data_IF_979342066916
#
_entry.id   IF_979342066916
#
_cell.length_a   1.000
_cell.length_b   1.000
_cell.length_c   1.000
_cell.angle_alpha   90.00
_cell.angle_beta   90.00
_cell.angle_gamma   90.00
#
_symmetry.space_group_name_H-M   'P 1'
#
loop_
_entity.id
_entity.type
_entity.pdbx_description
1 polymer ?
#
# COMPACT_ATOMS: atom_id res chain seq x y z
N UNK A 1 14.22 -8.33 44.58
CA UNK A 1 14.20 -9.30 43.45
C UNK A 1 13.56 -8.44 42.47
N UNK A 2 13.74 -8.32 41.14
CA UNK A 2 13.67 -6.82 40.12
C UNK A 2 14.90 -7.75 39.17
N UNK A 3 15.60 -8.68 39.15
CA UNK A 3 16.09 -9.08 38.23
C UNK A 3 16.35 -10.25 36.80
N UNK A 4 15.08 -9.87 36.16
CA UNK A 4 14.73 -10.61 35.14
C UNK A 4 14.25 -9.90 33.98
N UNK A 5 15.43 -10.37 32.76
CA UNK A 5 14.84 -10.22 31.32
C UNK A 5 14.60 -8.59 30.82
N UNK A 6 16.31 -7.83 30.77
CA UNK A 6 16.22 -6.67 29.95
C UNK A 6 17.11 -6.81 28.56
N UNK A 7 17.40 -8.70 28.29
CA UNK A 7 17.94 -9.05 27.51
C UNK A 7 17.02 -8.93 26.18
N UNK A 8 16.92 -8.58 24.91
CA UNK A 8 15.90 -8.57 23.62
C UNK A 8 16.36 -6.97 22.91
N UNK A 9 15.03 -7.32 22.20
CA UNK A 9 15.01 -5.89 21.37
C UNK A 9 13.56 -5.57 21.90
N UNK A 10 13.40 -4.02 21.66
CA UNK A 10 12.12 -3.32 21.98
C UNK A 10 11.86 -2.20 20.60
N UNK A 11 11.04 -2.69 19.95
CA UNK A 11 10.46 -1.96 18.58
C UNK A 11 9.73 -0.81 18.92
N UNK A 12 9.93 0.42 18.62
CA UNK A 12 9.00 1.77 18.91
C UNK A 12 8.27 2.63 17.99
N UNK A 13 7.02 2.65 17.90
CA UNK A 13 6.32 3.71 16.51
C UNK A 13 6.71 4.67 17.70
N UNK A 14 7.35 5.63 16.26
CA UNK A 14 7.07 7.50 16.80
C UNK A 14 6.04 7.91 16.23
N UNK A 15 4.94 7.50 15.59
CA UNK A 15 3.77 8.48 15.20
C UNK A 15 4.63 8.70 13.92
N UNK A 16 3.08 9.61 13.07
CA UNK A 16 3.63 10.59 12.09
C UNK A 16 3.81 11.89 11.91
N UNK A 17 3.91 12.37 13.12
CA UNK A 17 4.22 13.72 13.16
C UNK A 17 5.25 14.01 14.97
N UNK A 18 4.51 15.32 15.16
CA UNK A 18 5.16 15.82 17.00
C UNK A 18 4.85 14.80 17.76
N UNK A 19 5.81 15.08 19.37
CA UNK A 19 5.78 14.37 20.42
C UNK A 19 4.28 13.95 20.63
N UNK A 20 3.23 15.23 20.51
CA UNK A 20 2.15 14.74 20.59
C UNK A 20 0.86 13.50 20.43
N UNK A 21 1.88 13.15 19.09
CA UNK A 21 1.06 11.85 18.61
C UNK A 21 1.56 10.52 19.19
N UNK A 22 2.90 10.44 20.01
CA UNK A 22 3.23 9.62 20.80
C UNK A 22 1.58 8.86 21.51
N UNK A 23 2.07 7.29 21.44
CA UNK A 23 1.05 6.87 22.47
C UNK A 23 1.84 6.96 23.70
N UNK A 24 0.97 6.92 24.52
CA UNK A 24 1.18 7.00 26.21
C UNK A 24 1.94 5.52 26.65
N UNK A 25 1.99 4.64 26.10
CA UNK A 25 2.79 3.09 26.00
C UNK A 25 4.42 3.64 25.96
N UNK A 26 4.69 4.17 24.27
CA UNK A 26 5.79 4.69 24.12
C UNK A 26 6.00 5.99 25.00
N UNK A 27 5.58 6.57 25.11
CA UNK A 27 6.08 7.94 26.43
C UNK A 27 6.55 7.78 27.52
N UNK A 28 5.89 6.40 27.67
CA UNK A 28 6.49 5.74 29.09
C UNK A 28 7.55 5.36 29.17
N UNK A 29 7.68 4.33 28.13
CA UNK A 29 8.77 3.55 27.68
C UNK A 29 9.90 4.92 27.72
N UNK A 30 10.25 5.51 27.21
CA UNK A 30 10.89 7.01 26.51
C UNK A 30 11.57 7.08 28.13
N UNK A 31 10.86 7.61 28.97
CA UNK A 31 10.89 7.79 30.43
C UNK A 31 11.90 7.17 30.85
N UNK A 32 11.51 5.43 30.45
CA UNK A 32 12.52 4.52 31.62
C UNK A 32 13.67 3.90 30.79
N UNK A 33 14.19 4.45 29.52
CA UNK A 33 15.63 4.30 29.03
C UNK A 33 16.34 5.42 28.79
N UNK A 34 17.62 4.92 28.82
CA UNK A 34 18.63 5.56 28.64
C UNK A 34 19.47 6.55 27.44
N UNK A 35 18.82 5.26 26.31
CA UNK A 35 19.35 5.34 24.98
C UNK A 35 18.46 4.40 24.02
N UNK A 36 18.17 5.39 23.22
CA UNK A 36 17.28 4.66 22.11
C UNK A 36 17.99 4.93 20.65
N UNK A 37 17.78 3.95 19.43
CA UNK A 37 18.25 3.81 18.31
C UNK A 37 17.17 4.12 17.26
N UNK A 38 17.39 5.41 16.80
CA UNK A 38 16.38 5.69 15.60
C UNK A 38 16.70 5.87 14.52
N UNK A 39 15.62 5.42 13.44
CA UNK A 39 15.73 5.47 11.78
C UNK A 39 16.66 5.96 11.47
N UNK A 40 16.18 7.89 11.87
CA UNK A 40 16.36 8.69 11.67
C UNK A 40 16.32 9.94 12.55
N UNK A 41 17.09 10.92 12.64
CA UNK A 41 16.78 12.48 13.36
C UNK A 41 16.05 13.14 12.29
N UNK A 42 15.79 12.83 11.67
CA UNK A 42 14.51 14.03 10.62
C UNK A 42 13.10 13.30 11.12
N UNK A 43 12.93 13.63 12.17
CA UNK A 43 11.44 13.22 13.10
C UNK A 43 11.21 14.16 13.74
N UNK A 44 9.55 14.64 13.51
CA UNK A 44 9.17 16.03 14.46
C UNK A 44 9.30 15.61 16.19
N UNK A 45 8.54 14.69 16.52
CA UNK A 45 8.52 13.79 17.50
C UNK A 45 10.20 13.42 18.49
N UNK A 46 11.15 13.65 17.80
CA UNK A 46 12.72 14.10 18.52
C UNK A 46 12.78 15.12 19.28
N UNK A 47 11.97 16.22 18.76
CA UNK A 47 12.03 17.41 19.60
C UNK A 47 11.36 17.27 21.18
N UNK A 48 9.90 16.17 21.27
CA UNK A 48 9.88 15.98 22.32
C UNK A 48 10.38 15.11 23.60
N UNK A 49 11.56 14.36 23.28
CA UNK A 49 12.12 13.55 23.60
C UNK A 49 12.62 14.05 25.18
N UNK A 50 13.19 12.75 26.54
CA UNK A 50 13.24 13.07 27.49
C UNK A 50 14.55 13.86 27.23
N UNK A 51 14.91 14.91 28.08
CA UNK A 51 16.44 15.56 28.03
C UNK A 51 17.74 14.68 28.60
N UNK A 52 17.33 13.35 29.35
CA UNK A 52 18.24 12.33 29.54
C UNK A 52 18.36 11.09 28.90
N UNK A 53 17.39 11.10 27.62
CA UNK A 53 17.86 10.11 26.76
C UNK A 53 18.58 10.40 25.53
N UNK A 54 19.60 9.39 25.81
CA UNK A 54 20.32 9.89 24.67
C UNK A 54 19.91 8.86 23.24
N UNK A 55 20.03 9.78 22.26
CA UNK A 55 19.46 9.78 20.96
C UNK A 55 21.14 9.30 20.04
N UNK A 56 20.26 7.79 19.73
CA UNK A 56 21.63 7.35 18.17
C UNK A 56 21.08 7.00 17.35
N UNK A 57 21.68 7.67 15.97
CA UNK A 57 20.84 7.33 14.84
C UNK A 57 21.36 7.02 13.65
N UNK A 58 20.97 6.18 12.63
CA UNK A 58 21.34 5.37 11.68
C UNK A 58 21.23 6.44 10.24
N UNK A 59 21.31 7.90 10.69
CA UNK A 59 21.15 8.68 9.12
C UNK A 59 22.56 8.44 8.31
N UNK A 60 24.05 8.31 8.63
CA UNK A 60 25.56 8.01 8.40
C UNK A 60 25.23 6.79 7.40
N UNK A 61 24.47 6.21 7.50
CA UNK A 61 23.99 4.59 6.99
C UNK A 61 23.53 4.84 5.52
N UNK A 62 22.51 6.37 5.46
CA UNK A 62 22.25 6.84 4.56
C UNK A 62 22.71 7.51 3.38
N UNK A 63 24.09 8.09 4.17
CA UNK A 63 24.95 9.50 3.46
C UNK A 63 26.06 7.71 2.70
N UNK A 64 26.37 7.18 2.89
CA UNK A 64 27.65 5.66 2.79
C UNK A 64 27.13 4.89 1.70
N UNK A 65 25.73 4.69 1.58
CA UNK A 65 25.13 3.54 0.68
C UNK A 65 24.42 3.77 -0.55
N UNK A 66 24.02 3.77 -1.81
CA UNK A 66 23.22 4.71 -3.11
C UNK A 66 21.66 3.64 -3.18
N UNK A 67 22.33 2.24 -2.45
CA UNK A 67 20.62 1.48 -2.35
C UNK A 67 20.18 1.52 -0.90
N UNK A 68 18.81 1.83 -0.75
CA UNK A 68 17.70 1.84 0.53
C UNK A 68 17.98 0.10 1.00
N UNK A 69 17.95 -0.59 0.28
CA UNK A 69 18.21 -2.13 0.75
C UNK A 69 19.09 -2.43 1.43
N UNK A 70 20.64 -1.97 0.76
CA UNK A 70 21.70 -1.97 1.71
C UNK A 70 21.82 -1.03 3.28
N UNK A 71 20.98 -0.65 2.87
CA UNK A 71 21.07 0.22 4.36
C UNK A 71 20.16 -0.06 5.41
N UNK A 72 18.81 -0.82 5.18
CA UNK A 72 18.13 -1.40 5.66
C UNK A 72 18.49 -2.76 6.81
N UNK A 73 19.35 -3.60 5.72
CA UNK A 73 19.91 -5.01 6.11
C UNK A 73 21.36 -4.31 7.18
N UNK A 74 21.65 -3.14 6.93
CA UNK A 74 22.60 -2.71 8.02
C UNK A 74 22.59 -2.54 9.31
N UNK A 75 21.32 -1.78 9.30
CA UNK A 75 20.69 -1.59 10.22
C UNK A 75 19.77 -2.49 10.92
N UNK A 76 19.46 -3.39 10.19
CA UNK A 76 18.69 -4.67 10.86
C UNK A 76 19.77 -5.79 11.28
N UNK A 77 20.74 -5.92 10.91
CA UNK A 77 22.04 -6.20 11.42
C UNK A 77 22.57 -5.97 12.66
N UNK A 78 22.61 -4.52 12.58
CA UNK A 78 23.14 -3.97 13.89
C UNK A 78 22.12 -3.82 15.16
N UNK A 79 20.94 -3.96 15.02
CA UNK A 79 20.14 -3.74 16.27
C UNK A 79 19.94 -5.58 16.63
N UNK A 80 20.21 -6.43 15.58
CA UNK A 80 19.93 -8.12 15.89
C UNK A 80 21.64 -7.69 16.77
N UNK A 81 22.43 -7.52 16.06
CA UNK A 81 23.78 -7.50 17.02
C UNK A 81 23.48 -6.75 18.76
N UNK A 82 23.09 -5.64 18.92
CA UNK A 82 22.93 -4.88 19.77
C UNK A 82 21.77 -5.58 20.52
N UNK A 83 20.54 -6.21 20.63
CA UNK A 83 19.67 -7.08 21.20
C UNK A 83 19.99 -8.32 21.62
N UNK A 84 21.26 -8.71 21.12
CA UNK A 84 22.09 -9.87 22.24
C UNK A 84 22.78 -9.61 23.55
N UNK A 85 23.32 -8.10 22.59
CA UNK A 85 23.84 -7.67 24.56
C UNK A 85 23.28 -7.56 25.62
N UNK A 86 23.94 -7.48 26.81
CA UNK A 86 23.67 -7.01 28.01
C UNK A 86 22.88 -5.67 28.12
N UNK A 87 21.57 -5.74 28.32
CA UNK A 87 20.82 -4.60 28.51
C UNK A 87 20.01 -4.08 26.99
N UNK A 88 20.11 -4.78 25.98
CA UNK A 88 19.34 -4.91 24.80
C UNK A 88 19.10 -3.84 24.46
N UNK A 89 18.40 -4.06 22.98
CA UNK A 89 18.12 -2.76 22.19
C UNK A 89 16.51 -1.70 22.16
N UNK A 90 16.48 -0.90 22.51
CA UNK A 90 15.55 -0.19 21.78
C UNK A 90 15.70 0.90 20.59
N UNK A 91 14.57 0.19 19.34
CA UNK A 91 14.75 0.63 18.24
C UNK A 91 13.52 1.36 17.43
N UNK A 92 13.59 2.70 17.17
CA UNK A 92 12.35 3.53 17.06
C UNK A 92 12.33 3.95 15.55
N UNK A 93 11.23 3.98 15.29
CA UNK A 93 10.83 4.25 13.41
C UNK A 93 9.93 5.24 13.88
N UNK A 94 9.70 6.17 12.27
CA UNK A 94 8.82 7.21 12.13
C UNK A 94 7.31 5.98 11.74
N UNK A 95 6.40 6.78 12.11
CA UNK A 95 4.92 5.84 11.81
C UNK A 95 4.70 4.67 12.95
N UNK A 96 4.50 3.38 12.35
CA UNK A 96 4.36 2.12 13.37
C UNK A 96 5.36 0.96 12.85
N UNK A 97 5.92 0.43 13.71
CA UNK A 97 6.98 -0.21 13.44
C UNK A 97 6.44 -1.88 12.38
N UNK A 98 5.35 -1.75 11.48
CA UNK A 98 4.79 -2.87 11.22
C UNK A 98 4.12 -2.26 9.88
N UNK A 99 3.64 -0.85 9.88
CA UNK A 99 2.86 -0.26 8.72
C UNK A 99 4.01 0.40 7.51
N UNK A 100 4.47 0.04 6.38
CA UNK A 100 5.19 0.74 5.46
C UNK A 100 6.49 0.90 6.36
N UNK A 101 7.22 -0.01 7.04
CA UNK A 101 8.35 -0.34 7.68
C UNK A 101 8.46 -1.37 7.23
N UNK A 102 9.58 -1.74 6.41
CA UNK A 102 10.45 -2.62 6.09
C UNK A 102 11.55 -3.61 7.48
N UNK A 103 12.17 -2.61 7.81
CA UNK A 103 13.45 -3.34 9.04
C UNK A 103 12.62 -3.95 10.35
N UNK A 104 11.63 -3.32 11.17
CA UNK A 104 11.15 -4.19 12.36
C UNK A 104 10.35 -5.22 11.51
N UNK A 105 9.93 -5.66 10.51
CA UNK A 105 9.32 -6.95 10.33
C UNK A 105 10.11 -7.65 10.26
N UNK A 106 11.55 -7.95 9.89
CA UNK A 106 12.53 -8.66 9.24
C UNK A 106 13.23 -8.64 10.79
N UNK A 107 13.43 -7.69 11.71
CA UNK A 107 13.96 -7.48 12.59
C UNK A 107 13.43 -8.56 13.76
N UNK A 108 12.12 -8.72 13.38
CA UNK A 108 11.65 -9.43 14.56
C UNK A 108 11.46 -11.14 13.93
N UNK A 109 11.32 -10.71 12.57
CA UNK A 109 11.43 -12.49 11.54
C UNK A 109 12.83 -13.22 12.02
N UNK A 110 14.05 -12.53 11.89
CA UNK A 110 15.24 -13.06 11.90
C UNK A 110 15.35 -13.21 14.01
N UNK A 111 14.89 -12.15 14.73
CA UNK A 111 15.26 -12.61 16.18
C UNK A 111 14.82 -13.47 16.41
N UNK A 112 13.98 -13.37 16.31
CA UNK A 112 13.06 -15.43 16.46
C UNK A 112 14.00 -16.45 15.97
N UNK A 113 14.67 -16.68 15.00
CA UNK A 113 15.13 -17.61 14.98
C UNK A 113 16.44 -17.90 15.87
N UNK A 114 16.82 -16.26 15.82
CA UNK A 114 18.04 -16.03 16.93
C UNK A 114 17.88 -16.48 18.21
N UNK A 115 16.49 -16.70 18.63
CA UNK A 115 15.86 -16.80 20.20
C UNK A 115 16.03 -15.36 21.04
N UNK A 116 16.07 -14.42 20.16
CA UNK A 116 16.09 -12.98 20.56
C UNK A 116 14.23 -12.76 21.17
N UNK A 117 14.25 -11.82 22.30
CA UNK A 117 12.90 -11.52 22.47
C UNK A 117 12.30 -10.19 22.08
N UNK A 118 11.48 -9.68 21.12
CA UNK A 118 11.02 -8.60 20.69
C UNK A 118 9.80 -8.35 21.19
N UNK A 119 9.65 -7.19 21.89
CA UNK A 119 8.47 -6.26 22.24
C UNK A 119 8.48 -5.27 20.97
N UNK A 120 7.18 -5.04 20.98
CA UNK A 120 7.06 -4.36 20.23
C UNK A 120 5.84 -2.94 21.05
N UNK A 121 6.10 -1.75 20.63
CA UNK A 121 5.65 -0.91 21.29
C UNK A 121 4.50 0.22 19.81
N UNK A 122 2.92 -0.06 19.94
CA UNK A 122 2.84 0.33 18.85
C UNK A 122 2.68 2.31 19.08
N UNK A 123 2.76 2.52 17.40
CA UNK A 123 2.94 3.91 17.43
C UNK A 123 1.55 4.29 16.27
N UNK A 124 1.06 5.43 16.19
CA UNK A 124 0.25 5.91 15.12
C UNK A 124 0.79 5.60 13.62
N UNK A 125 0.12 4.84 12.50
CA UNK A 125 0.93 5.23 11.13
C UNK A 125 0.53 6.66 10.80
N UNK A 126 1.11 6.59 9.41
CA UNK A 126 0.27 7.52 7.92
C UNK A 126 -1.15 7.61 7.92
N UNK A 127 -1.71 6.17 8.12
CA UNK A 127 -3.59 6.10 7.30
C UNK A 127 -4.16 6.86 7.53
N UNK A 128 -4.44 6.53 9.31
CA UNK A 128 -5.16 7.22 10.24
C UNK A 128 -5.07 8.70 9.97
N UNK A 129 -4.19 9.47 10.42
CA UNK A 129 -4.27 11.26 9.70
C UNK A 129 -4.21 11.19 8.21
N UNK A 130 -3.83 10.32 7.57
CA UNK A 130 -4.28 10.18 5.45
C UNK A 130 -5.96 10.48 5.60
N UNK A 131 -6.36 9.40 6.22
CA UNK A 131 -7.86 9.48 5.52
C UNK A 131 -8.47 10.46 6.99
N UNK A 132 -8.14 10.85 7.72
CA UNK A 132 -9.03 12.14 8.66
C UNK A 132 -8.79 13.05 7.52
N UNK A 133 -7.67 13.65 6.73
CA UNK A 133 -6.58 15.21 5.94
C UNK A 133 -8.15 14.91 4.78
N UNK A 134 -8.31 13.52 4.22
CA UNK A 134 -9.05 13.05 3.15
C UNK A 134 -10.64 13.55 3.37
N UNK A 135 -10.95 13.39 4.70
CA UNK A 135 -12.56 13.82 5.17
C UNK A 135 -13.06 12.35 4.57
N UNK A 136 -12.10 11.12 4.94
CA UNK A 136 -12.73 9.88 4.32
C UNK A 136 -12.92 8.57 5.29
N UNK A 137 -13.45 7.38 5.17
CA UNK A 137 -14.02 6.40 5.59
C UNK A 137 -13.43 5.43 4.88
N UNK A 138 -12.09 4.36 5.23
CA UNK A 138 -11.44 3.87 4.37
C UNK A 138 -12.55 2.16 4.36
N UNK A 139 -13.35 1.99 4.76
CA UNK A 139 -14.41 0.87 5.11
C UNK A 139 -15.48 1.12 3.48
N UNK A 140 -16.19 0.16 2.86
CA UNK A 140 -15.61 -0.98 3.39
C UNK A 140 -14.00 -2.08 2.50
N UNK A 141 -14.07 -0.89 1.57
CA UNK A 141 -12.83 -0.90 0.93
C UNK A 141 -11.96 0.08 0.56
N UNK A 142 -10.87 -0.15 0.44
CA UNK A 142 -9.64 0.66 -0.21
C UNK A 142 -8.46 -0.31 0.24
N UNK A 143 -7.75 0.35 -1.37
CA UNK A 143 -6.26 -1.18 -1.14
C UNK A 143 -5.10 0.44 -0.73
N UNK A 144 -4.67 -0.49 0.17
CA UNK A 144 -2.58 0.02 0.55
C UNK A 144 -1.75 -0.50 -0.11
N UNK A 145 -1.39 0.44 -0.77
CA UNK A 145 -0.59 0.11 -1.71
C UNK A 145 1.20 1.12 -1.44
N UNK A 146 2.19 0.66 -2.05
CA UNK A 146 3.38 0.80 -1.84
C UNK A 146 3.89 1.69 -2.86
N UNK A 147 4.05 2.92 -3.40
CA UNK A 147 4.60 3.40 -4.55
C UNK A 147 5.98 2.70 -4.99
N UNK A 148 6.62 2.57 -3.95
CA UNK A 148 8.23 1.43 -4.93
C UNK A 148 7.49 0.17 -5.75
N UNK A 149 6.58 -0.75 -4.68
CA UNK A 149 6.80 -1.71 -5.29
C UNK A 149 5.27 -1.00 -6.71
N UNK A 150 4.76 -0.34 -6.83
CA UNK A 150 3.58 -0.07 -7.93
C UNK A 150 4.30 0.67 -8.89
N UNK A 151 5.68 1.53 -8.73
CA UNK A 151 6.53 2.26 -10.22
C UNK A 151 7.20 1.23 -10.73
N UNK A 152 7.78 -0.27 -10.13
CA UNK A 152 8.47 -1.40 -10.90
C UNK A 152 6.91 -2.28 -11.74
N UNK A 153 6.20 -1.78 -11.90
CA UNK A 153 4.98 -2.49 -12.46
C UNK A 153 4.28 -1.79 -13.70
N UNK A 154 3.93 -2.43 -14.80
CA UNK A 154 3.09 -1.97 -15.74
C UNK A 154 1.70 -2.10 -15.82
N UNK A 155 1.01 -2.13 -14.72
CA UNK A 155 -0.42 -1.97 -14.55
C UNK A 155 -0.40 -1.98 -12.59
N UNK A 156 -1.57 -1.10 -12.27
CA UNK A 156 -1.66 -1.22 -11.07
C UNK A 156 -2.23 -2.75 -10.74
N UNK A 157 -1.84 -2.99 -9.77
CA UNK A 157 -2.64 -4.85 -9.30
C UNK A 157 -3.67 -4.56 -8.52
N UNK A 158 -4.17 -4.30 -8.30
CA UNK A 158 -5.81 -3.73 -8.21
C UNK A 158 -6.73 -3.53 -8.59
N UNK A 159 -7.90 -3.64 -8.17
CA UNK A 159 -9.16 -3.64 -8.92
C UNK A 159 -9.65 -2.27 -8.81
N UNK A 160 -9.60 -1.65 -10.31
CA UNK A 160 -10.25 -0.26 -10.39
C UNK A 160 -11.53 0.47 -9.91
N UNK A 161 -12.22 -0.36 -9.51
CA UNK A 161 -13.70 0.07 -9.07
C UNK A 161 -13.68 0.27 -7.18
N UNK A 162 -12.26 -0.15 -6.79
CA UNK A 162 -11.74 0.59 -5.75
C UNK A 162 -10.72 1.74 -5.80
N UNK A 163 -11.49 2.52 -4.71
CA UNK A 163 -10.05 3.48 -3.90
C UNK A 163 -8.96 2.86 -3.42
N UNK A 164 -7.96 3.42 -3.99
CA UNK A 164 -6.19 2.90 -3.57
C UNK A 164 -5.38 4.11 -2.33
N UNK A 165 -5.19 3.76 -1.51
CA UNK A 165 -4.17 4.83 -0.99
C UNK A 165 -3.03 4.41 -1.18
N UNK A 166 -1.96 5.15 -2.14
CA UNK A 166 -0.95 4.36 -2.56
C UNK A 166 0.32 5.39 -1.41
N UNK A 167 0.95 4.39 -0.74
CA UNK A 167 2.16 5.33 -0.24
C UNK A 167 3.57 5.39 0.02
N UNK A 168 4.32 6.14 0.04
CA UNK A 168 5.69 6.37 -0.10
C UNK A 168 6.08 7.12 -1.32
N UNK A 169 5.67 7.76 -1.60
CA UNK A 169 5.67 8.80 -3.03
C UNK A 169 6.85 9.85 -2.25
N UNK A 170 8.01 9.44 -1.79
CA UNK A 170 9.17 10.03 -1.76
C UNK A 170 10.37 11.12 -2.81
N UNK A 171 9.75 11.27 -3.94
CA UNK A 171 10.66 11.99 -4.71
C UNK A 171 9.27 12.13 -5.76
N UNK A 172 9.81 13.32 -6.66
CA UNK A 172 9.05 13.24 -8.24
C UNK A 172 9.18 12.06 -8.76
N UNK A 173 10.37 11.69 -9.42
CA UNK A 173 10.59 10.92 -10.08
C UNK A 173 9.93 9.09 -9.52
N UNK A 174 9.88 9.01 -8.21
CA UNK A 174 9.08 7.89 -7.59
C UNK A 174 7.18 8.38 -8.11
N UNK A 175 6.58 9.59 -8.60
CA UNK A 175 5.49 9.95 -8.79
C UNK A 175 5.46 9.77 -10.46
N UNK A 176 6.32 10.11 -10.88
CA UNK A 176 6.61 10.12 -12.36
C UNK A 176 5.93 8.27 -12.72
N UNK A 177 6.86 7.50 -12.16
CA UNK A 177 6.83 5.95 -12.49
C UNK A 177 5.73 5.48 -11.86
N UNK A 178 5.03 5.75 -10.82
CA UNK A 178 3.80 6.19 -10.12
C UNK A 178 2.57 5.85 -11.50
N UNK A 179 2.61 7.37 -11.24
CA UNK A 179 2.02 7.67 -12.70
C UNK A 179 1.64 6.99 -13.96
N UNK A 180 2.98 6.70 -14.70
CA UNK A 180 3.16 6.26 -15.61
C UNK A 180 2.03 4.47 -15.79
N UNK A 181 2.35 3.89 -14.49
CA UNK A 181 1.38 2.85 -13.81
C UNK A 181 0.35 2.60 -13.74
N UNK A 182 -0.06 4.01 -12.87
CA UNK A 182 -1.49 4.23 -13.23
C UNK A 182 -2.37 4.19 -14.35
N UNK A 183 -1.59 5.43 -15.42
CA UNK A 183 -2.03 5.35 -16.76
C UNK A 183 -2.03 4.44 -17.53
N UNK A 184 -1.72 3.05 -17.40
CA UNK A 184 -2.11 2.16 -17.77
C UNK A 184 -3.67 1.54 -17.93
N UNK A 185 -4.55 1.89 -16.96
CA UNK A 185 -5.91 1.90 -16.96
C UNK A 185 -6.76 3.27 -16.63
N UNK A 186 -6.64 4.17 -15.56
CA UNK A 186 -7.00 5.52 -15.88
C UNK A 186 -6.30 6.09 -17.19
N UNK A 187 -7.36 7.41 -17.16
CA UNK A 187 -7.31 8.40 -17.80
C UNK A 187 -6.48 9.56 -17.12
N UNK A 188 -5.73 9.98 -17.61
CA UNK A 188 -4.25 10.92 -17.21
C UNK A 188 -5.00 11.86 -16.95
N UNK A 189 -6.43 12.24 -16.98
CA UNK A 189 -7.12 13.38 -16.16
C UNK A 189 -7.76 12.64 -15.21
N UNK A 190 -8.05 11.51 -14.75
CA UNK A 190 -8.67 10.90 -13.55
C UNK A 190 -8.39 11.96 -12.25
N UNK A 191 -8.96 12.52 -11.36
CA UNK A 191 -9.30 13.18 -10.13
C UNK A 191 -8.46 12.70 -9.38
N UNK A 192 -7.24 13.09 -9.05
CA UNK A 192 -6.32 12.25 -7.55
C UNK A 192 -6.15 13.23 -6.25
N UNK A 193 -5.92 12.99 -4.60
CA UNK A 193 -5.91 13.73 -4.41
C UNK A 193 -4.15 13.13 -3.31
N UNK A 194 -3.17 14.35 -3.73
CA UNK A 194 -2.25 14.41 -2.93
C UNK A 194 -2.12 14.52 -1.31
N UNK A 195 -1.66 13.69 -0.50
CA UNK A 195 -1.56 13.91 1.26
C UNK A 195 0.12 14.33 1.33
N UNK A 196 0.16 15.36 1.99
CA UNK A 196 1.66 15.85 2.28
C UNK A 196 1.22 15.97 3.96
N UNK A 197 2.05 15.55 4.59
CA UNK A 197 2.68 15.97 6.40
C UNK A 197 1.42 15.48 7.20
N UNK A 198 0.57 14.54 6.53
CA UNK A 198 -0.41 14.36 7.08
C UNK A 198 -0.35 14.11 8.75
N UNK A 199 -1.22 14.74 9.02
CA UNK A 199 -1.30 15.30 10.61
C UNK A 199 -0.43 16.00 11.71
N UNK A 200 0.66 16.44 10.86
CA UNK A 200 1.50 17.42 11.21
C UNK A 200 0.91 19.10 10.62
N UNK A 201 1.53 20.30 11.32
CA UNK A 201 1.48 20.94 11.22
C UNK A 201 1.68 21.77 9.86
N UNK A 202 2.15 20.99 8.76
CA UNK A 202 2.27 21.21 7.88
C UNK A 202 1.59 20.44 6.54
N UNK A 203 0.17 19.79 7.26
CA UNK A 203 -0.49 18.78 6.50
C UNK A 203 -0.81 20.18 5.03
N UNK A 204 -0.87 19.48 3.76
CA UNK A 204 -1.62 19.87 2.67
C UNK A 204 -1.93 18.87 2.10
N UNK A 205 -3.53 19.15 1.50
CA UNK A 205 -4.00 18.01 0.45
C UNK A 205 -4.42 18.95 -0.77
N UNK A 206 -3.72 18.14 -1.96
CA UNK A 206 -3.81 18.73 -3.14
C UNK A 206 -4.79 18.13 -4.23
N UNK A 207 -5.95 18.81 -4.52
CA UNK A 207 -6.96 18.47 -6.08
C UNK A 207 -6.36 18.16 -7.18
N UNK A 208 -5.31 17.46 -7.87
CA UNK A 208 -5.18 17.33 -9.01
C UNK A 208 -5.51 16.24 -9.69
N UNK A 209 -5.55 16.41 -11.78
CA UNK A 209 -5.34 15.69 -12.25
C UNK A 209 -4.06 14.57 -12.40
N UNK A 210 -4.38 13.12 -12.89
CA UNK A 210 -3.02 12.13 -12.51
C UNK A 210 -2.26 12.35 -13.44
N UNK A 211 -2.20 13.26 -14.56
CA UNK A 211 -0.67 13.56 -14.88
C UNK A 211 -0.11 14.93 -14.11
N UNK A 212 -0.26 15.32 -13.07
CA UNK A 212 0.01 16.36 -12.39
C UNK A 212 0.63 16.15 -10.93
N UNK A 213 0.62 14.35 -10.76
CA UNK A 213 1.44 14.48 -9.15
C UNK A 213 2.55 14.43 -9.58
N UNK A 214 3.49 14.54 -10.46
CA UNK A 214 4.68 14.51 -10.45
C UNK A 214 5.11 15.49 -10.66
N UNK A 215 4.89 16.92 -11.12
CA UNK A 215 5.01 18.50 -10.66
C UNK A 215 4.56 19.07 -9.34
N UNK A 216 3.97 18.39 -8.60
CA UNK A 216 3.71 19.05 -7.17
C UNK A 216 4.70 19.29 -6.58
N UNK A 217 4.95 20.41 -5.72
CA UNK A 217 6.42 21.18 -5.13
C UNK A 217 6.30 20.78 -3.90
N UNK A 218 5.07 19.59 -3.01
CA UNK A 218 4.97 19.29 -1.89
C UNK A 218 5.48 17.72 -1.57
N UNK A 219 5.88 17.33 -2.97
CA UNK A 219 5.93 16.04 -2.73
C UNK A 219 7.74 15.74 -2.07
N UNK A 220 7.49 14.73 -1.30
CA UNK A 220 8.11 14.10 -0.48
C UNK A 220 8.41 13.43 0.65
N UNK A 221 9.16 13.17 1.20
CA UNK A 221 9.18 11.67 2.39
C UNK A 221 7.77 11.14 3.08
N UNK A 222 6.67 12.52 3.43
CA UNK A 222 5.24 12.45 3.95
C UNK A 222 4.43 12.92 2.63
N UNK A 223 4.50 12.22 1.85
CA UNK A 223 3.58 12.55 0.70
C UNK A 223 2.71 10.64 0.41
N UNK A 224 1.50 11.06 0.31
CA UNK A 224 0.93 9.77 -0.23
C UNK A 224 -0.39 10.42 -1.15
N UNK A 225 -0.37 9.44 -2.25
CA UNK A 225 -1.86 9.68 -3.16
C UNK A 225 -2.74 8.98 -2.68
N UNK A 226 -4.28 9.53 -2.62
CA UNK A 226 -5.26 8.94 -2.79
C UNK A 226 -5.76 8.56 -4.44
N UNK A 227 -6.22 7.65 -4.75
CA UNK A 227 -6.58 7.63 -5.94
C UNK A 227 -8.36 7.40 -5.82
N UNK A 228 -8.98 8.20 -6.40
CA UNK A 228 -10.68 7.68 -6.30
C UNK A 228 -11.01 6.57 -6.99
N UNK A 229 -12.04 5.91 -7.03
CA UNK A 229 -12.21 4.64 -8.00
C UNK A 229 -12.69 4.98 -9.27
N UNK A 230 -12.63 4.51 -10.52
CA UNK A 230 -12.38 4.98 -11.93
C UNK A 230 -13.85 4.85 -12.41
N UNK A 231 -14.55 3.67 -12.46
CA UNK A 231 -16.08 4.05 -12.10
C UNK A 231 -16.47 2.62 -11.41
N UNK A 232 -17.60 2.45 -11.21
CA UNK A 232 -18.60 1.37 -10.76
C UNK A 232 -18.46 -0.09 -11.39
N UNK A 233 -18.15 -1.30 -11.39
CA UNK A 233 -17.99 -2.68 -12.07
C UNK A 233 -17.19 -2.48 -12.89
N UNK A 234 -16.07 -1.67 -12.78
CA UNK A 234 -14.80 -1.53 -13.89
C UNK A 234 -13.66 -2.89 -13.83
N UNK A 235 -13.82 -3.47 -12.84
CA UNK A 235 -12.88 -4.69 -12.30
C UNK A 235 -13.61 -5.95 -12.11
N UNK A 236 -12.84 -6.77 -13.32
CA UNK A 236 -13.48 -8.29 -13.41
C UNK A 236 -14.10 -9.00 -12.32
N UNK A 237 -14.33 -8.49 -11.19
CA UNK A 237 -14.95 -9.14 -9.97
C UNK A 237 -16.12 -8.49 -10.21
N UNK A 238 -16.45 -7.40 -10.39
CA UNK A 238 -17.90 -6.54 -10.55
C UNK A 238 -18.57 -7.16 -11.83
N UNK A 239 -17.88 -7.31 -12.75
CA UNK A 239 -18.31 -7.81 -14.41
C UNK A 239 -18.60 -9.55 -13.52
N UNK A 240 -17.69 -10.20 -13.05
CA UNK A 240 -18.13 -11.60 -12.79
C UNK A 240 -19.28 -11.32 -11.89
N UNK A 241 -19.48 -10.27 -10.93
CA UNK A 241 -20.53 -10.46 -10.14
C UNK A 241 -22.42 -10.24 -10.77
N UNK A 242 -21.84 -9.38 -11.64
CA UNK A 242 -23.25 -9.17 -13.39
C UNK A 242 -23.29 -10.42 -13.27
N UNK A 243 -22.49 -10.85 -14.12
CA UNK A 243 -22.93 -12.11 -14.92
C UNK A 243 -23.28 -13.45 -13.85
N UNK A 244 -23.00 -13.35 -12.18
CA UNK A 244 -23.87 -14.18 -11.37
C UNK A 244 -25.12 -14.05 -11.40
N UNK A 245 -25.40 -12.61 -11.28
CA UNK A 245 -26.70 -11.66 -10.69
C UNK A 245 -27.42 -12.64 -11.91
N UNK A 246 -27.01 -11.95 -13.16
CA UNK A 246 -28.01 -12.51 -14.41
C UNK A 246 -28.86 -13.97 -14.29
N UNK A 247 -27.72 -14.82 -13.72
CA UNK A 247 -27.65 -16.44 -13.53
C UNK A 247 -28.50 -16.34 -12.41
N UNK A 248 -28.96 -15.54 -11.36
CA UNK A 248 -29.23 -15.76 -9.79
C UNK A 248 -30.96 -16.43 -10.00
N UNK A 249 -31.43 -16.95 -8.97
CA UNK A 249 -33.16 -16.91 -9.19
C UNK A 249 -33.92 -15.90 -9.42
N UNK A 250 -33.76 -14.42 -9.16
CA UNK A 250 -34.50 -13.45 -9.56
C UNK A 250 -33.57 -12.81 -11.20
N UNK A 251 -32.36 -13.18 -11.44
CA UNK A 251 -31.97 -12.68 -12.95
C UNK A 251 -32.44 -13.17 -13.71
N UNK A 252 -31.80 -12.78 -15.02
CA UNK A 252 -32.77 -12.54 -16.00
C UNK A 252 -33.01 -14.22 -16.95
N UNK A 253 -34.23 -14.28 -17.04
CA UNK A 253 -35.00 -15.84 -17.76
C UNK A 253 -34.00 -16.73 -19.10
N UNK A 254 -33.58 -15.61 -19.21
CA UNK A 254 -32.81 -15.99 -20.86
C UNK A 254 -31.78 -16.46 -20.23
N UNK A 255 -30.68 -16.14 -19.74
CA UNK A 255 -29.22 -16.16 -19.11
C UNK A 255 -29.25 -17.33 -17.91
N UNK A 256 -30.32 -17.87 -17.23
CA UNK A 256 -30.91 -19.05 -16.14
C UNK A 256 -30.77 -20.08 -17.81
N UNK A 257 -31.31 -19.90 -18.24
CA UNK A 257 -31.54 -21.03 -19.66
C UNK A 257 -30.49 -21.93 -20.14
N UNK A 258 -29.66 -20.69 -20.09
CA UNK A 258 -28.14 -21.19 -21.05
C UNK A 258 -27.34 -22.50 -19.85
N UNK A 259 -26.87 -23.34 -21.17
CA UNK A 259 -26.40 -24.29 -20.75
C UNK A 259 -24.57 -24.19 -21.22
N UNK A 260 -23.59 -25.00 -20.95
CA UNK A 260 -22.53 -24.60 -21.57
C UNK A 260 -22.79 -25.35 -22.88
N UNK A 261 -23.61 -26.43 -23.79
CA UNK A 261 -23.71 -26.47 -24.92
C UNK A 261 -24.68 -25.51 -25.16
N UNK A 262 -25.59 -24.53 -25.15
CA UNK A 262 -26.16 -24.02 -26.13
C UNK A 262 -25.39 -22.71 -26.01
N UNK A 263 -24.62 -22.55 -25.05
CA UNK A 263 -23.41 -21.03 -25.72
C UNK A 263 -22.31 -21.62 -26.53
N UNK A 264 -22.07 -22.80 -26.54
CA UNK A 264 -20.68 -22.94 -27.58
C UNK A 264 -20.63 -22.28 -28.99
N UNK A 265 -22.23 -22.32 -29.67
CA UNK A 265 -22.57 -21.57 -30.98
C UNK A 265 -21.96 -20.24 -30.94
N UNK A 266 -22.29 -19.37 -29.65
CA UNK A 266 -21.92 -17.70 -29.41
C UNK A 266 -20.74 -17.96 -29.26
N UNK A 267 -19.50 -19.07 -28.41
CA UNK A 267 -18.64 -18.77 -28.63
C UNK A 267 -17.55 -18.82 -29.78
N UNK A 268 -18.37 -19.65 -30.43
CA UNK A 268 -17.74 -19.62 -32.14
C UNK A 268 -17.95 -18.31 -33.07
N UNK A 269 -19.07 -18.06 -33.09
CA UNK A 269 -19.55 -16.80 -33.93
C UNK A 269 -19.04 -15.50 -33.05
N UNK A 270 -19.12 -14.73 -31.85
CA UNK A 270 -17.80 -13.97 -31.17
C UNK A 270 -16.15 -14.08 -31.60
N UNK A 271 -15.51 -15.22 -32.30
CA UNK A 271 -14.56 -15.81 -32.20
C UNK A 271 -14.60 -15.45 -33.68
N UNK A 272 -15.43 -15.76 -34.15
CA UNK A 272 -15.19 -15.63 -35.57
C UNK A 272 -15.78 -14.15 -36.30
N UNK A 273 -16.33 -12.77 -35.39
CA UNK A 273 -16.36 -11.64 -35.46
C UNK A 273 -14.85 -11.05 -35.37
N UNK A 274 -14.66 -11.35 -34.09
CA UNK A 274 -12.99 -10.85 -32.94
C UNK A 274 -12.00 -10.89 -34.65
N UNK A 275 -12.12 -12.01 -35.69
CA UNK A 275 -11.21 -12.41 -36.61
C UNK A 275 -11.21 -11.42 -37.78
N UNK A 276 -12.79 -11.43 -37.96
CA UNK A 276 -12.98 -10.39 -39.57
C UNK A 276 -12.65 -9.21 -38.65
N UNK A 277 -13.01 -8.75 -37.83
CA UNK A 277 -12.69 -6.71 -37.41
C UNK A 277 -10.87 -7.10 -37.37
N UNK A 278 -10.18 -7.88 -36.78
CA UNK A 278 -9.08 -7.85 -36.87
C UNK A 278 -8.30 -8.20 -38.66
N UNK A 279 -9.02 -9.02 -39.38
CA UNK A 279 -8.54 -8.84 -41.04
C UNK A 279 -8.98 -7.53 -41.76
N UNK A 280 -10.07 -6.82 -41.80
CA UNK A 280 -10.79 -5.22 -41.93
C UNK A 280 -9.43 -3.85 -41.45
N UNK A 281 -9.08 -4.62 -39.93
CA UNK A 281 -8.42 -3.73 -39.11
C UNK A 281 -9.16 -2.60 -38.78
N UNK A 282 -10.43 -2.73 -38.24
CA UNK A 282 -11.12 -2.25 -37.06
C UNK A 282 -10.73 -2.33 -36.08
N UNK A 283 -9.85 -1.28 -35.16
CA UNK A 283 -9.96 -1.83 -34.20
C UNK A 283 -11.09 -1.45 -32.64
N UNK A 284 -11.80 -0.70 -33.27
CA UNK A 284 -13.19 -0.26 -32.47
C UNK A 284 -13.91 -1.59 -32.41
N UNK A 285 -13.98 -2.16 -33.84
CA UNK A 285 -14.75 -3.52 -33.69
C UNK A 285 -14.11 -4.72 -33.31
N UNK A 286 -12.85 -4.96 -33.19
CA UNK A 286 -12.30 -5.84 -32.55
C UNK A 286 -12.23 -5.87 -31.00
N UNK A 287 -11.94 -4.25 -30.34
CA UNK A 287 -12.61 -4.52 -29.13
C UNK A 287 -13.75 -4.98 -28.52
N UNK A 288 -14.55 -4.69 -29.44
CA UNK A 288 -16.34 -4.72 -29.17
C UNK A 288 -16.39 -6.35 -29.21
N UNK A 289 -15.89 -7.25 -30.07
CA UNK A 289 -16.03 -8.41 -30.21
C UNK A 289 -15.18 -8.77 -28.88
N UNK A 290 -14.09 -8.61 -28.36
CA UNK A 290 -13.11 -9.27 -27.73
C UNK A 290 -14.43 -9.30 -26.22
N UNK A 291 -15.01 -7.93 -26.27
CA UNK A 291 -15.58 -7.55 -24.62
C UNK A 291 -16.73 -8.44 -24.90
N UNK A 292 -17.24 -9.33 -25.82
CA UNK A 292 -18.48 -10.50 -25.98
C UNK A 292 -18.16 -12.05 -25.72
N UNK A 293 -16.80 -11.66 -26.30
CA UNK A 293 -16.14 -12.97 -26.17
C UNK A 293 -15.99 -13.20 -24.45
N UNK A 294 -14.99 -12.18 -24.11
CA UNK A 294 -14.87 -12.08 -22.45
C UNK A 294 -16.33 -12.58 -21.92
N UNK A 295 -17.48 -12.16 -22.23
CA UNK A 295 -18.81 -12.34 -21.68
C UNK A 295 -19.11 -13.69 -21.73
N UNK A 296 -18.93 -14.45 -23.03
CA UNK A 296 -19.31 -15.97 -23.04
C UNK A 296 -18.17 -16.53 -22.40
N UNK A 297 -17.48 -15.90 -22.01
CA UNK A 297 -15.98 -16.97 -21.14
C UNK A 297 -16.60 -16.85 -19.77
N UNK A 298 -16.73 -15.74 -19.33
CA UNK A 298 -17.14 -15.44 -17.78
C UNK A 298 -19.06 -16.43 -17.81
N UNK A 299 -19.58 -16.46 -19.20
CA UNK A 299 -21.12 -17.38 -18.60
C UNK A 299 -20.82 -18.58 -18.59
N UNK A 300 -19.80 -19.47 -19.36
CA UNK A 300 -19.68 -20.97 -19.33
C UNK A 300 -18.74 -21.23 -18.03
N UNK A 301 -18.03 -20.08 -17.21
CA UNK A 301 -17.12 -20.34 -16.18
C UNK A 301 -18.30 -20.38 -15.17
N UNK A 302 -19.57 -19.70 -15.42
CA UNK A 302 -20.48 -19.40 -14.19
C UNK A 302 -21.41 -20.64 -14.42
N UNK A 303 -21.72 -21.02 -15.25
CA UNK A 303 -22.22 -22.35 -15.69
C UNK A 303 -21.84 -23.81 -14.52
N UNK A 304 -20.48 -23.58 -15.45
CA UNK A 304 -19.52 -24.59 -14.85
C UNK A 304 -19.64 -24.66 -13.25
N UNK A 305 -19.44 -23.92 -12.94
CA UNK A 305 -19.30 -23.16 -11.55
C UNK A 305 -20.57 -23.84 -10.60
N UNK A 306 -21.49 -23.97 -11.27
CA UNK A 306 -23.22 -23.89 -10.77
C UNK A 306 -23.14 -25.53 -10.73
N UNK A 307 -22.67 -26.31 -11.81
CA UNK A 307 -22.75 -27.65 -11.56
C UNK A 307 -21.66 -28.51 -11.36
N UNK A 308 -20.61 -27.69 -10.47
CA UNK A 308 -19.90 -28.27 -9.41
C UNK A 308 -18.58 -29.02 -10.26
#
# INVERSE_FOLDING_TARGET
>A
MSDSNNSGIVLVGLGPGGAGLLTRQAWQWLNEIDVIYVRTRQHPTLAGFPEKLKVVSFDELYETSEKFEEVYEKIITRVLDLGQHAGGVTYAVPGHPFVAEATCPEITRRAKEMGIAVRVIEGLSFIEPTFTALGLDPFPRTELVDALELANLHTPPFPPDQPALIGQIYSREVAADVKLTLTAVYPDTHPVRLVHGAGSDEQVVEDLPLYEIDRSKHVGLLTSLYLPPLAPDAALEGFQEIVAHLRAPDGCPWDKEQTQQSMGPSLLEETYEALSALEEGDPDAFREELGDLLMVLMMEAQIASEDG
#
